data_IF_836101797412
#
_entry.id   IF_836101797412
#
_cell.length_a   1.000
_cell.length_b   1.000
_cell.length_c   1.000
_cell.angle_alpha   90.00
_cell.angle_beta   90.00
_cell.angle_gamma   90.00
#
_symmetry.space_group_name_H-M   'P 1'
#
loop_
_entity.id
_entity.type
_entity.pdbx_description
1 polymer ?
#
# COMPACT_ATOMS: atom_id res chain seq x y z
N UNK A 1 -34.52 37.68 -2.79
CA UNK A 1 -35.05 38.92 -1.61
C UNK A 1 -34.54 37.95 -0.01
N UNK A 2 -34.26 38.78 0.13
CA UNK A 2 -33.55 37.80 1.90
C UNK A 2 -31.76 37.13 1.44
N UNK A 3 -31.17 38.20 2.01
CA UNK A 3 -30.32 39.06 2.70
C UNK A 3 -29.39 37.92 3.67
N UNK A 4 -28.00 38.85 3.31
CA UNK A 4 -26.73 38.49 4.33
C UNK A 4 -26.47 38.90 5.43
N UNK A 5 -26.12 37.97 6.23
CA UNK A 5 -25.27 38.56 7.24
C UNK A 5 -23.86 38.78 7.65
N UNK A 6 -23.37 40.10 7.51
CA UNK A 6 -21.83 39.96 7.87
C UNK A 6 -22.02 40.26 9.32
N UNK A 7 -21.29 39.19 9.88
CA UNK A 7 -20.65 39.53 11.18
C UNK A 7 -18.97 40.36 11.47
N UNK A 8 -19.10 41.53 11.56
CA UNK A 8 -17.85 42.29 11.90
C UNK A 8 -17.47 42.21 13.02
N UNK A 9 -15.69 41.95 13.32
CA UNK A 9 -15.56 42.05 14.76
C UNK A 9 -14.33 43.01 14.82
N UNK A 10 -13.90 43.92 15.67
CA UNK A 10 -12.96 45.13 15.94
C UNK A 10 -11.53 44.91 15.95
N UNK A 11 -11.10 45.35 14.99
CA UNK A 11 -9.75 45.48 15.25
C UNK A 11 -8.89 46.60 16.68
N UNK A 12 -8.64 46.06 17.57
CA UNK A 12 -7.21 46.74 17.95
C UNK A 12 -5.97 46.86 17.99
N UNK A 13 -5.09 47.96 17.72
CA UNK A 13 -4.24 48.31 17.46
C UNK A 13 -2.89 47.80 18.42
N UNK A 14 -1.75 47.15 18.14
CA UNK A 14 -1.01 46.92 18.94
C UNK A 14 -0.07 47.99 19.14
N UNK A 15 0.78 48.55 20.51
CA UNK A 15 1.53 49.18 20.46
C UNK A 15 2.94 48.60 20.92
N UNK A 16 3.92 49.03 20.58
CA UNK A 16 5.48 48.48 20.42
C UNK A 16 6.44 48.61 21.86
N UNK A 17 6.71 47.16 22.33
CA UNK A 17 7.20 47.68 23.13
C UNK A 17 8.73 47.23 23.24
N UNK A 18 9.57 48.18 23.50
CA UNK A 18 11.00 48.47 23.75
C UNK A 18 12.19 47.51 24.14
N UNK A 19 12.93 47.24 23.50
CA UNK A 19 14.25 46.08 23.76
C UNK A 19 15.08 46.43 24.34
N UNK A 20 15.46 46.03 25.51
CA UNK A 20 17.02 46.00 26.05
C UNK A 20 17.88 44.69 25.92
N UNK A 21 19.12 44.67 25.85
CA UNK A 21 19.96 43.95 25.52
C UNK A 21 20.23 43.46 26.85
N UNK A 22 20.13 41.99 27.06
CA UNK A 22 20.89 41.42 28.61
C UNK A 22 21.93 40.21 28.01
N UNK A 23 22.59 40.87 29.12
CA UNK A 23 24.33 40.34 28.99
C UNK A 23 24.21 38.82 29.07
N UNK A 24 25.60 38.44 28.09
CA UNK A 24 25.84 37.02 28.15
C UNK A 24 26.51 36.73 29.57
N UNK A 25 26.02 35.46 30.21
CA UNK A 25 26.94 34.88 31.24
C UNK A 25 27.84 33.59 30.96
N UNK A 26 29.14 33.58 31.80
CA UNK A 26 29.90 32.89 30.86
C UNK A 26 29.59 31.30 31.10
N UNK A 27 30.15 30.51 30.72
CA UNK A 27 30.47 29.26 30.64
C UNK A 27 30.68 28.49 32.36
N UNK A 28 30.60 27.42 33.01
CA UNK A 28 31.55 27.09 33.71
C UNK A 28 32.63 26.03 33.06
N UNK A 29 33.40 25.71 33.37
CA UNK A 29 34.74 25.02 33.43
C UNK A 29 34.47 23.29 33.46
N UNK A 30 34.67 22.82 32.05
CA UNK A 30 34.46 21.22 32.34
C UNK A 30 35.61 20.34 33.08
N UNK A 31 34.95 19.61 33.69
CA UNK A 31 36.12 18.58 34.60
C UNK A 31 36.77 17.64 33.50
N UNK A 32 38.24 17.57 33.94
CA UNK A 32 39.43 16.80 33.32
C UNK A 32 39.07 15.34 33.84
N UNK A 33 39.03 14.22 32.79
CA UNK A 33 39.40 12.94 32.80
C UNK A 33 40.52 12.63 33.27
N UNK A 34 40.63 11.55 34.60
CA UNK A 34 41.51 11.23 35.47
C UNK A 34 41.35 9.54 34.77
N UNK A 35 42.82 9.19 33.63
CA UNK A 35 43.08 8.14 33.26
C UNK A 35 43.15 7.32 34.89
N UNK A 36 42.41 6.17 34.55
CA UNK A 36 42.78 4.98 35.31
C UNK A 36 42.89 3.65 34.44
N UNK A 37 44.26 3.12 34.73
CA UNK A 37 44.99 2.07 34.21
C UNK A 37 44.60 1.06 35.00
N UNK A 38 43.70 -0.17 34.45
CA UNK A 38 43.09 -1.64 34.50
C UNK A 38 43.25 -2.62 33.46
N UNK A 39 44.23 -3.53 33.82
CA UNK A 39 44.67 -4.36 32.74
C UNK A 39 43.44 -5.32 32.84
N UNK A 40 42.49 -5.94 32.35
CA UNK A 40 41.43 -6.83 31.78
C UNK A 40 41.37 -7.51 30.49
N UNK A 41 41.60 -8.44 30.35
CA UNK A 41 41.92 -8.98 29.01
C UNK A 41 40.26 -9.46 28.35
N UNK A 42 40.35 -9.30 27.35
CA UNK A 42 39.08 -9.35 26.45
C UNK A 42 38.44 -10.78 26.20
N UNK A 43 37.49 -10.55 26.65
CA UNK A 43 36.11 -11.87 27.23
C UNK A 43 35.52 -11.55 25.99
N UNK A 44 35.51 -12.32 24.20
CA UNK A 44 34.79 -11.99 23.60
C UNK A 44 33.56 -12.09 23.55
N UNK A 45 32.47 -11.60 24.06
CA UNK A 45 31.45 -11.58 23.83
C UNK A 45 31.10 -11.10 22.43
N UNK A 46 30.94 -11.95 21.24
CA UNK A 46 30.53 -12.17 19.97
C UNK A 46 29.31 -11.82 19.98
N UNK A 47 28.74 -10.55 20.23
CA UNK A 47 27.72 -10.09 19.55
C UNK A 47 27.33 -10.47 17.93
N UNK A 48 26.73 -11.30 17.70
CA UNK A 48 26.34 -10.94 16.05
C UNK A 48 25.29 -10.21 15.83
N UNK A 49 26.19 -9.16 15.56
CA UNK A 49 25.76 -8.21 14.42
C UNK A 49 24.81 -8.84 13.36
N UNK A 50 23.85 -9.34 13.34
CA UNK A 50 23.11 -9.24 12.41
C UNK A 50 23.03 -8.19 11.11
N UNK A 51 23.76 -8.51 10.37
CA UNK A 51 23.74 -7.11 9.48
C UNK A 51 22.22 -6.51 8.94
N UNK A 52 22.40 -5.59 8.95
CA UNK A 52 20.77 -5.03 8.87
C UNK A 52 21.06 -4.86 6.91
N UNK A 53 20.39 -5.68 6.60
CA UNK A 53 20.36 -5.52 4.53
C UNK A 53 19.89 -3.85 4.09
N UNK A 54 20.75 -3.54 3.39
CA UNK A 54 20.74 -1.94 3.09
C UNK A 54 19.00 -1.86 2.18
N UNK A 55 18.39 -0.54 1.85
CA UNK A 55 17.48 -0.58 1.26
C UNK A 55 17.01 -0.99 0.04
N UNK A 56 18.18 -1.14 -0.73
CA UNK A 56 18.36 -1.59 -2.31
C UNK A 56 18.30 -3.16 -2.15
N UNK A 57 19.15 -3.78 -1.62
CA UNK A 57 19.20 -5.78 -1.18
C UNK A 57 17.47 -5.91 -0.53
N UNK A 58 16.85 -4.98 0.12
CA UNK A 58 15.58 -5.32 0.75
C UNK A 58 14.51 -5.08 -0.64
N UNK A 59 14.13 -4.35 -1.32
CA UNK A 59 13.95 -3.55 -2.20
C UNK A 59 13.72 -4.78 -3.66
N UNK A 60 14.95 -5.06 -3.74
CA UNK A 60 15.17 -6.17 -4.92
C UNK A 60 14.40 -7.50 -5.08
N UNK A 61 13.71 -7.80 -4.04
CA UNK A 61 12.78 -8.31 -3.55
C UNK A 61 11.23 -7.97 -4.56
N UNK A 62 11.23 -6.88 -4.65
CA UNK A 62 10.06 -6.90 -5.56
C UNK A 62 9.75 -6.51 -6.83
N UNK A 63 11.23 -6.55 -7.76
CA UNK A 63 11.45 -6.49 -8.60
C UNK A 63 11.33 -8.13 -8.96
N UNK A 64 10.44 -8.63 -9.18
CA UNK A 64 10.53 -10.42 -9.88
C UNK A 64 10.76 -10.02 -11.34
N UNK A 65 11.37 -10.98 -11.70
CA UNK A 65 11.72 -11.35 -13.10
C UNK A 65 10.22 -11.78 -13.53
N UNK A 66 9.91 -11.54 -14.76
CA UNK A 66 9.03 -12.67 -15.51
C UNK A 66 9.45 -14.20 -15.52
N UNK A 67 8.67 -14.84 -15.45
CA UNK A 67 8.94 -16.37 -15.41
C UNK A 67 9.46 -16.39 -16.74
N UNK A 68 11.16 -17.23 -16.75
CA UNK A 68 11.63 -17.41 -17.71
C UNK A 68 10.99 -17.89 -18.91
N UNK A 69 10.24 -18.38 -19.18
CA UNK A 69 9.22 -18.80 -19.75
C UNK A 69 7.99 -17.74 -20.82
N UNK A 70 7.91 -16.74 -20.04
CA UNK A 70 6.62 -15.47 -20.42
C UNK A 70 7.87 -14.55 -20.97
N UNK A 71 7.44 -13.90 -22.48
CA UNK A 71 7.73 -12.84 -23.32
C UNK A 71 6.62 -11.51 -22.93
N UNK A 72 7.33 -10.89 -22.35
CA UNK A 72 6.60 -9.28 -22.31
C UNK A 72 5.73 -8.54 -23.74
N UNK A 73 4.62 -8.24 -23.26
CA UNK A 73 3.95 -7.77 -24.86
C UNK A 73 2.89 -6.74 -24.04
N UNK A 74 2.74 -5.97 -25.21
CA UNK A 74 1.91 -5.20 -24.91
C UNK A 74 0.73 -4.77 -25.92
N UNK A 75 -0.20 -4.37 -25.82
CA UNK A 75 -1.77 -4.55 -26.34
C UNK A 75 -1.42 -3.55 -27.65
N UNK A 76 -0.42 -2.66 -27.91
CA UNK A 76 0.21 -1.93 -28.96
C UNK A 76 0.53 -3.00 -30.33
N UNK A 77 0.92 -4.13 -29.66
CA UNK A 77 1.63 -4.59 -30.85
C UNK A 77 0.59 -5.38 -31.48
N UNK A 78 1.32 -5.95 -32.57
CA UNK A 78 0.23 -6.36 -33.13
C UNK A 78 -0.15 -8.36 -32.76
N UNK A 79 -1.70 -8.52 -32.52
CA UNK A 79 -2.38 -9.37 -32.27
C UNK A 79 -3.58 -9.87 -32.61
N UNK A 80 -4.05 -10.91 -32.82
CA UNK A 80 -5.33 -11.16 -32.71
C UNK A 80 -6.11 -10.42 -32.85
N UNK A 81 -7.49 -10.02 -33.20
CA UNK A 81 -8.78 -9.15 -32.67
C UNK A 81 -10.33 -9.92 -32.84
N UNK A 82 -10.99 -9.97 -31.92
CA UNK A 82 -12.23 -10.77 -31.90
C UNK A 82 -13.21 -9.55 -32.70
N UNK A 83 -14.30 -9.97 -33.27
CA UNK A 83 -15.42 -9.47 -34.33
C UNK A 83 -16.27 -10.14 -33.96
N UNK A 84 -17.74 -9.20 -33.92
CA UNK A 84 -18.76 -9.70 -33.71
C UNK A 84 -19.45 -10.63 -35.04
N UNK A 85 -20.30 -11.51 -34.95
CA UNK A 85 -20.04 -12.35 -36.38
C UNK A 85 -21.91 -13.26 -35.58
N UNK A 86 -23.37 -12.59 -36.33
CA UNK A 86 -23.85 -13.00 -35.72
C UNK A 86 -24.11 -13.16 -34.85
N UNK A 87 -24.56 -14.04 -33.65
CA UNK A 87 -25.08 -14.12 -32.23
C UNK A 87 -23.85 -14.53 -31.53
N UNK A 88 -22.45 -14.89 -32.24
CA UNK A 88 -21.41 -15.45 -31.92
C UNK A 88 -19.83 -14.13 -32.34
N UNK A 89 -19.20 -14.84 -32.47
CA UNK A 89 -17.74 -13.89 -32.27
C UNK A 89 -16.53 -14.77 -33.44
N UNK A 90 -16.09 -13.77 -34.06
CA UNK A 90 -15.29 -14.63 -35.08
C UNK A 90 -13.79 -13.97 -34.77
N UNK A 91 -12.80 -14.58 -35.22
CA UNK A 91 -11.16 -14.07 -34.66
C UNK A 91 -10.62 -13.55 -36.07
N UNK A 92 -9.94 -12.84 -36.21
CA UNK A 92 -9.16 -11.90 -37.19
C UNK A 92 -7.35 -12.17 -36.77
N UNK A 93 -6.63 -12.67 -37.49
CA UNK A 93 -5.33 -13.01 -37.24
C UNK A 93 -4.82 -11.44 -37.55
N UNK A 94 -3.06 -11.38 -37.40
CA UNK A 94 -2.34 -9.89 -36.90
C UNK A 94 -2.24 -9.48 -38.47
N UNK A 95 -3.19 -10.25 -40.16
CA UNK A 95 -2.77 -9.41 -40.97
C UNK A 95 -4.81 -9.36 -41.21
N UNK A 96 -5.10 -9.34 -40.12
CA UNK A 96 -6.77 -9.08 -40.35
C UNK A 96 -7.92 -10.29 -41.55
N UNK A 97 -7.53 -11.24 -41.65
CA UNK A 97 -7.92 -12.56 -42.05
C UNK A 97 -8.34 -13.55 -41.16
N UNK A 98 -9.58 -14.34 -41.40
CA UNK A 98 -9.88 -15.33 -40.37
C UNK A 98 -8.87 -15.96 -40.19
N UNK A 99 -9.14 -16.24 -38.58
CA UNK A 99 -8.40 -17.25 -38.14
C UNK A 99 -9.21 -18.21 -37.88
N UNK A 100 -8.21 -19.49 -38.64
CA UNK A 100 -8.87 -20.74 -38.73
C UNK A 100 -7.97 -21.95 -37.61
N UNK A 101 -6.78 -21.49 -37.28
CA UNK A 101 -6.48 -22.55 -36.97
C UNK A 101 -6.55 -23.13 -35.86
N UNK A 102 -6.92 -24.05 -35.28
CA UNK A 102 -8.02 -25.23 -34.54
C UNK A 102 -7.15 -24.72 -33.07
N UNK A 103 -6.05 -25.16 -32.68
CA UNK A 103 -4.98 -24.91 -31.65
C UNK A 103 -5.46 -23.19 -30.81
N UNK A 104 -4.98 -22.49 -31.69
CA UNK A 104 -5.28 -21.06 -31.32
C UNK A 104 -6.44 -20.59 -31.20
N UNK A 105 -7.65 -21.15 -31.95
CA UNK A 105 -9.01 -20.98 -31.39
C UNK A 105 -9.51 -21.34 -29.55
N UNK A 106 -9.05 -22.70 -29.55
CA UNK A 106 -8.94 -23.58 -28.40
C UNK A 106 -8.06 -22.66 -27.11
N UNK A 107 -6.79 -22.74 -27.85
CA UNK A 107 -6.33 -21.39 -26.90
C UNK A 107 -7.24 -20.04 -26.11
N UNK A 108 -7.52 -19.61 -27.41
CA UNK A 108 -8.67 -17.77 -27.07
C UNK A 108 -10.01 -18.58 -26.19
N UNK A 109 -10.53 -19.68 -26.54
CA UNK A 109 -11.69 -20.01 -25.80
C UNK A 109 -11.25 -20.30 -24.53
N UNK A 110 -10.30 -20.67 -23.95
CA UNK A 110 -9.90 -21.18 -22.96
C UNK A 110 -9.92 -19.68 -22.05
N UNK A 111 -9.25 -18.70 -22.71
CA UNK A 111 -8.79 -17.09 -22.08
C UNK A 111 -10.36 -16.71 -21.54
N UNK A 112 -11.63 -17.12 -21.59
CA UNK A 112 -12.89 -16.89 -21.03
C UNK A 112 -12.78 -15.42 -21.39
N UNK A 113 -12.58 -15.00 -22.81
CA UNK A 113 -13.32 -13.51 -22.93
C UNK A 113 -14.96 -13.21 -22.33
N UNK A 114 -14.74 -12.41 -21.61
CA UNK A 114 -16.71 -11.93 -21.78
C UNK A 114 -16.91 -10.99 -22.88
N UNK A 115 -18.74 -12.24 -22.97
CA UNK A 115 -18.86 -11.72 -24.68
C UNK A 115 -19.43 -9.84 -24.45
N UNK A 116 -19.42 -9.43 -23.34
CA UNK A 116 -19.61 -7.98 -23.32
C UNK A 116 -18.50 -7.35 -23.70
N UNK A 117 -17.32 -7.38 -24.00
CA UNK A 117 -16.27 -6.66 -24.11
C UNK A 117 -16.10 -6.74 -25.77
N UNK A 118 -16.20 -5.17 -25.36
CA UNK A 118 -15.63 -4.49 -27.10
C UNK A 118 -13.89 -4.12 -26.93
N UNK A 119 -13.64 -4.13 -28.67
CA UNK A 119 -12.19 -3.78 -28.63
C UNK A 119 -11.07 -4.68 -27.83
N UNK A 120 -11.29 -6.04 -28.50
CA UNK A 120 -10.75 -7.50 -27.77
C UNK A 120 -9.72 -6.74 -28.38
N UNK A 121 -7.99 -6.80 -28.29
CA UNK A 121 -6.89 -7.67 -27.94
C UNK A 121 -6.20 -8.89 -27.73
N UNK A 122 -5.76 -9.91 -28.32
CA UNK A 122 -5.63 -10.97 -28.22
C UNK A 122 -4.36 -11.15 -28.24
N UNK A 123 -3.23 -11.86 -27.94
CA UNK A 123 -1.72 -11.70 -27.71
C UNK A 123 -1.83 -13.17 -28.88
N UNK A 124 -0.99 -12.63 -30.11
CA UNK A 124 -0.64 -13.79 -31.19
C UNK A 124 0.15 -14.77 -30.02
N UNK A 125 1.19 -14.65 -29.45
CA UNK A 125 2.34 -15.09 -29.09
C UNK A 125 1.49 -16.17 -27.22
N UNK A 126 1.55 -17.31 -27.50
CA UNK A 126 0.73 -18.54 -26.30
C UNK A 126 1.55 -17.68 -25.22
N UNK A 127 2.81 -17.47 -24.86
CA UNK A 127 4.31 -16.83 -23.84
C UNK A 127 3.87 -16.08 -23.83
N UNK A 128 2.91 -15.07 -24.17
CA UNK A 128 3.02 -13.59 -23.88
C UNK A 128 2.15 -13.46 -22.24
N UNK A 129 2.72 -12.90 -21.65
CA UNK A 129 2.50 -12.49 -20.10
C UNK A 129 1.21 -11.84 -19.82
N UNK A 130 0.74 -11.09 -21.10
CA UNK A 130 -0.82 -10.65 -21.24
C UNK A 130 -1.36 -11.25 -22.39
N UNK A 131 -2.37 -12.28 -22.20
CA UNK A 131 -2.96 -13.11 -22.60
C UNK A 131 -4.08 -12.09 -24.03
N UNK A 132 -4.75 -10.98 -23.28
CA UNK A 132 -5.54 -10.45 -23.94
C UNK A 132 -6.67 -9.44 -22.83
N UNK A 133 -6.64 -8.03 -23.99
CA UNK A 133 -7.24 -6.75 -23.21
C UNK A 133 -8.38 -6.64 -24.33
N UNK A 134 -9.38 -5.88 -23.42
CA UNK A 134 -10.78 -5.50 -23.84
C UNK A 134 -11.24 -4.70 -23.05
N UNK A 135 -12.06 -3.87 -23.44
CA UNK A 135 -13.00 -3.05 -22.57
C UNK A 135 -14.85 -3.42 -22.55
N UNK A 136 -14.89 -3.93 -21.42
CA UNK A 136 -16.06 -4.11 -20.06
C UNK A 136 -17.27 -2.72 -20.81
N UNK A 137 -18.70 -3.51 -20.43
CA UNK A 137 -19.45 -2.83 -20.57
C UNK A 137 -19.71 -1.28 -19.93
N UNK A 138 -18.81 -0.92 -19.48
CA UNK A 138 -18.56 0.66 -18.79
C UNK A 138 -17.01 1.24 -19.67
N UNK A 139 -17.06 0.59 -20.16
CA UNK A 139 -15.68 1.02 -21.44
C UNK A 139 -14.19 1.00 -20.53
N UNK A 140 -14.26 0.36 -19.64
CA UNK A 140 -13.18 -0.16 -18.73
C UNK A 140 -12.02 -1.14 -19.38
N UNK A 141 -10.92 -0.70 -19.58
CA UNK A 141 -9.78 -1.84 -20.02
C UNK A 141 -9.76 -2.79 -18.98
N UNK A 142 -9.59 -3.98 -19.05
CA UNK A 142 -10.03 -5.33 -18.74
C UNK A 142 -8.54 -6.02 -19.13
N UNK A 143 -7.58 -7.02 -18.66
CA UNK A 143 -6.62 -7.55 -18.85
C UNK A 143 -7.07 -9.39 -18.62
N UNK A 144 -6.40 -10.05 -19.27
CA UNK A 144 -6.12 -11.71 -19.08
C UNK A 144 -4.79 -11.92 -19.45
N UNK A 145 -4.34 -12.31 -17.93
CA UNK A 145 -3.14 -12.61 -17.69
C UNK A 145 -2.70 -13.92 -17.97
N UNK A 146 -2.00 -14.89 -18.72
CA UNK A 146 -1.16 -16.20 -19.01
C UNK A 146 -1.31 -16.29 -17.18
N UNK A 147 -1.97 -17.51 -17.20
CA UNK A 147 -1.60 -18.61 -15.63
C UNK A 147 -0.71 -18.67 -15.05
N UNK A 148 0.49 -18.68 -15.46
CA UNK A 148 2.28 -18.71 -14.46
C UNK A 148 2.44 -17.17 -14.37
N UNK A 149 1.93 -16.49 -15.04
CA UNK A 149 1.91 -15.25 -14.68
C UNK A 149 1.22 -14.99 -13.62
N UNK A 150 -0.07 -15.10 -13.62
CA UNK A 150 -0.90 -15.11 -12.46
C UNK A 150 -0.35 -15.69 -11.06
N UNK A 151 -0.01 -16.74 -11.21
CA UNK A 151 0.65 -17.76 -10.12
C UNK A 151 1.83 -16.84 -9.73
N UNK A 152 2.94 -16.79 -10.49
CA UNK A 152 3.80 -16.21 -9.94
C UNK A 152 3.87 -14.91 -8.68
N UNK A 153 2.81 -14.05 -9.74
CA UNK A 153 3.14 -13.18 -9.30
C UNK A 153 1.88 -13.14 -7.86
N UNK A 154 0.96 -13.87 -7.73
CA UNK A 154 0.21 -14.32 -5.92
C UNK A 154 1.24 -14.58 -5.36
N UNK A 155 2.47 -15.75 -5.53
CA UNK A 155 3.19 -15.90 -5.03
C UNK A 155 4.60 -14.68 -4.13
N UNK A 156 5.05 -13.92 -5.56
CA UNK A 156 6.18 -13.03 -4.81
C UNK A 156 5.59 -12.08 -3.86
N UNK A 157 3.81 -11.72 -4.62
CA UNK A 157 3.16 -10.75 -3.47
C UNK A 157 3.86 -10.83 -2.26
N UNK A 158 3.56 -12.63 -1.40
CA UNK A 158 3.26 -12.48 -0.43
C UNK A 158 5.11 -13.18 0.25
N UNK A 159 5.86 -13.17 -0.62
CA UNK A 159 7.27 -13.30 -0.74
C UNK A 159 7.73 -12.28 -0.01
N UNK A 160 7.70 -11.40 -0.85
CA UNK A 160 7.82 -9.66 -0.26
C UNK A 160 7.39 -9.19 0.33
N UNK A 161 6.38 -9.51 1.38
CA UNK A 161 6.18 -9.24 2.89
C UNK A 161 7.23 -8.87 3.85
N UNK A 162 8.40 -10.06 3.70
CA UNK A 162 9.27 -9.66 5.22
C UNK A 162 9.94 -8.27 4.75
N UNK A 163 10.19 -8.69 3.66
CA UNK A 163 10.85 -7.63 2.94
C UNK A 163 10.04 -6.03 3.34
N UNK A 164 9.08 -6.03 3.03
CA UNK A 164 8.27 -5.10 3.16
C UNK A 164 7.93 -4.39 4.23
N UNK A 165 7.99 -5.34 5.33
CA UNK A 165 8.03 -4.78 6.91
C UNK A 165 9.60 -4.61 7.27
N UNK A 166 10.08 -5.09 7.24
CA UNK A 166 11.68 -4.96 7.05
C UNK A 166 12.10 -3.36 6.56
N UNK A 167 11.74 -2.98 5.88
CA UNK A 167 11.35 -1.31 4.98
C UNK A 167 10.85 -0.35 6.00
N UNK A 168 9.41 -0.74 6.49
CA UNK A 168 8.63 -0.10 6.74
C UNK A 168 9.04 0.75 7.94
N UNK A 169 9.97 0.72 9.05
CA UNK A 169 10.54 1.37 9.70
C UNK A 169 10.85 2.61 9.29
N UNK A 170 12.18 2.43 8.54
CA UNK A 170 12.98 3.57 7.71
C UNK A 170 11.69 4.13 7.19
N UNK A 171 10.38 4.05 6.44
CA UNK A 171 9.72 4.60 5.57
C UNK A 171 8.89 5.11 6.49
N UNK A 172 8.53 4.94 7.72
CA UNK A 172 7.73 5.89 8.39
C UNK A 172 8.61 6.66 8.95
N UNK A 173 9.70 7.05 9.51
CA UNK A 173 10.60 7.75 9.62
C UNK A 173 11.08 8.81 8.90
N UNK A 174 10.63 8.50 7.47
CA UNK A 174 10.90 9.42 6.53
C UNK A 174 9.50 9.87 6.23
N UNK A 175 8.11 9.43 6.08
CA UNK A 175 7.22 10.21 6.38
C UNK A 175 7.19 10.81 7.24
N UNK A 176 7.22 10.54 8.58
CA UNK A 176 7.45 11.81 9.96
C UNK A 176 7.77 12.86 9.75
N UNK A 177 9.16 12.73 9.12
CA UNK A 177 10.30 13.75 8.89
C UNK A 177 9.63 15.11 7.77
N UNK A 178 9.02 14.36 6.81
CA UNK A 178 8.44 14.84 5.72
C UNK A 178 7.38 16.23 6.00
N UNK A 179 6.37 15.28 6.93
CA UNK A 179 4.94 15.61 7.45
C UNK A 179 5.38 16.43 8.59
N UNK A 180 6.31 16.70 8.98
CA UNK A 180 6.90 17.99 10.21
C UNK A 180 7.63 19.09 9.59
N UNK A 181 8.15 19.32 8.34
CA UNK A 181 8.53 19.93 7.98
C UNK A 181 7.92 21.37 7.13
N UNK A 182 7.76 22.01 7.80
CA UNK A 182 6.82 23.29 7.63
C UNK A 182 5.13 23.61 7.56
N UNK A 183 4.31 24.05 7.14
CA UNK A 183 3.19 24.49 6.83
C UNK A 183 2.89 24.40 5.52
N UNK A 184 3.29 24.84 4.69
CA UNK A 184 3.18 24.73 3.18
C UNK A 184 2.53 23.41 2.57
N UNK A 185 1.65 23.04 1.65
CA UNK A 185 1.30 21.97 1.00
C UNK A 185 1.86 21.65 0.11
N UNK A 186 3.48 21.13 0.34
CA UNK A 186 4.37 20.52 -0.75
C UNK A 186 3.78 19.46 -1.42
N UNK A 187 4.25 19.04 -2.59
CA UNK A 187 4.15 17.51 -3.21
C UNK A 187 4.90 16.47 -2.41
N UNK A 188 5.62 16.94 -1.73
CA UNK A 188 6.39 15.39 -1.03
C UNK A 188 5.55 15.74 0.23
N UNK A 189 4.87 16.59 0.58
CA UNK A 189 4.28 16.47 1.90
C UNK A 189 2.85 16.12 1.82
N UNK A 190 2.29 16.47 0.76
CA UNK A 190 1.30 15.64 0.17
C UNK A 190 1.36 14.31 0.19
N UNK A 191 2.19 13.85 -0.34
CA UNK A 191 2.60 12.44 -1.07
C UNK A 191 2.67 11.63 0.80
N UNK A 192 3.41 12.05 1.17
CA UNK A 192 4.06 11.90 2.43
C UNK A 192 2.70 11.45 3.63
N UNK A 193 1.99 12.35 3.65
CA UNK A 193 0.50 12.24 4.00
C UNK A 193 -1.02 11.31 3.13
N UNK A 194 -0.23 10.60 2.18
CA UNK A 194 -1.04 9.63 1.81
C UNK A 194 -0.94 8.36 1.75
N UNK A 195 0.50 8.72 2.13
CA UNK A 195 1.08 7.05 2.26
C UNK A 195 1.05 6.80 3.88
N UNK A 196 1.24 7.75 4.94
CA UNK A 196 0.52 7.77 6.23
C UNK A 196 -0.84 7.09 6.62
N UNK A 197 -1.79 7.87 5.45
CA UNK A 197 -2.87 7.23 5.65
C UNK A 197 -3.37 5.92 5.44
N UNK A 198 -2.23 5.63 3.87
CA UNK A 198 -2.42 3.92 3.49
C UNK A 198 -1.72 2.84 4.82
N UNK A 199 -0.81 3.71 5.34
CA UNK A 199 -0.34 2.85 6.58
C UNK A 199 -1.18 2.46 7.81
N UNK A 200 -1.96 3.50 8.37
CA UNK A 200 -2.88 3.72 9.04
C UNK A 200 -4.09 2.43 9.21
N UNK A 201 -4.91 3.20 7.74
CA UNK A 201 -5.96 2.47 7.26
C UNK A 201 -6.41 1.53 6.24
N UNK A 202 -5.07 1.18 5.52
CA UNK A 202 -5.22 0.11 4.74
C UNK A 202 -5.67 0.58 3.40
N UNK A 203 -6.51 1.60 3.23
CA UNK A 203 -7.82 2.34 2.11
C UNK A 203 -6.94 2.21 0.94
N UNK A 204 -7.96 1.80 -0.21
CA UNK A 204 -7.48 1.82 -1.82
C UNK A 204 -6.73 3.57 -1.95
N UNK A 205 -5.85 3.42 -2.84
CA UNK A 205 -5.38 4.41 -3.56
C UNK A 205 -6.54 5.38 -3.90
N UNK A 206 -7.11 4.76 -4.90
CA UNK A 206 -8.30 5.40 -5.63
C UNK A 206 -7.94 5.28 -7.12
N UNK A 207 -8.43 5.67 -8.17
CA UNK A 207 -8.54 5.77 -9.43
C UNK A 207 -9.36 7.04 -9.93
N UNK A 208 -8.52 7.85 -10.71
CA UNK A 208 -9.80 9.35 -10.89
C UNK A 208 -10.94 8.54 -12.19
N UNK A 209 -10.25 7.89 -13.22
CA UNK A 209 -11.61 7.16 -14.06
C UNK A 209 -13.04 6.40 -13.02
N UNK A 210 -12.31 5.87 -12.50
CA UNK A 210 -13.51 5.26 -11.26
C UNK A 210 -13.93 6.22 -10.61
N UNK A 211 -13.45 7.33 -10.20
CA UNK A 211 -14.08 8.39 -9.34
C UNK A 211 -15.21 9.41 -10.39
N UNK A 212 -15.05 9.24 -11.66
CA UNK A 212 -15.82 9.77 -12.36
C UNK A 212 -17.04 9.24 -12.94
N UNK A 213 -16.59 7.58 -13.53
CA UNK A 213 -17.47 7.23 -14.16
C UNK A 213 -18.62 6.59 -13.22
N UNK A 214 -17.61 5.86 -11.99
CA UNK A 214 -18.74 5.17 -11.20
C UNK A 214 -19.40 5.94 -9.33
N UNK A 215 -18.68 7.05 -8.93
CA UNK A 215 -18.50 7.74 -7.92
C UNK A 215 -18.35 7.07 -6.56
N UNK A 216 -17.16 6.03 -6.91
CA UNK A 216 -16.10 5.51 -6.35
C UNK A 216 -14.81 5.84 -5.91
N UNK A 217 -14.67 6.60 -5.08
CA UNK A 217 -13.46 6.97 -4.19
C UNK A 217 -12.43 6.44 -3.77
N UNK A 218 -11.12 6.96 -3.51
CA UNK A 218 -9.92 6.14 -2.67
C UNK A 218 -9.03 7.60 -2.45
N UNK A 219 -7.97 7.25 -1.61
CA UNK A 219 -7.48 8.40 -0.96
C UNK A 219 -6.87 9.50 -2.08
N UNK A 220 -6.38 8.76 -3.29
CA UNK A 220 -5.99 10.08 -4.04
C UNK A 220 -6.96 10.92 -4.65
N UNK A 221 -8.38 10.53 -4.52
CA UNK A 221 -9.50 10.83 -5.31
C UNK A 221 -10.38 11.39 -4.49
N UNK A 222 -10.27 11.65 -3.09
CA UNK A 222 -10.82 11.91 -2.36
C UNK A 222 -11.01 13.96 -2.66
N UNK A 223 -12.63 14.19 -2.57
CA UNK A 223 -13.07 15.30 -2.19
C UNK A 223 -13.13 16.17 -0.73
N UNK A 224 -12.79 17.74 -0.72
CA UNK A 224 -12.70 18.38 0.63
C UNK A 224 -14.22 17.99 1.37
N UNK A 225 -15.47 17.60 0.59
CA UNK A 225 -16.89 17.24 1.80
C UNK A 225 -16.46 15.59 1.75
N UNK A 226 -15.86 15.29 1.58
CA UNK A 226 -15.32 13.74 2.28
C UNK A 226 -14.53 13.53 3.35
N UNK A 227 -14.72 14.84 3.87
CA UNK A 227 -13.39 15.00 4.85
C UNK A 227 -14.04 15.66 5.82
N UNK A 228 -14.03 15.33 7.30
CA UNK A 228 -14.32 16.38 8.71
C UNK A 228 -13.18 16.91 9.49
N UNK A 229 -12.81 17.70 9.33
CA UNK A 229 -11.47 18.19 10.16
C UNK A 229 -11.37 18.15 11.42
N UNK A 230 -11.68 18.04 12.26
CA UNK A 230 -11.66 18.40 13.91
C UNK A 230 -10.22 18.60 14.00
N UNK A 231 -10.10 18.75 15.61
CA UNK A 231 -9.30 19.65 16.46
C UNK A 231 -7.50 18.82 15.68
N UNK A 232 -7.66 17.45 16.43
CA UNK A 232 -6.47 16.28 16.25
C UNK A 232 -6.66 15.59 15.43
N UNK A 233 -8.02 15.27 15.16
CA UNK A 233 -8.45 13.97 13.99
C UNK A 233 -9.59 14.31 12.94
N UNK A 234 -8.79 13.11 11.75
CA UNK A 234 -9.62 13.65 10.58
C UNK A 234 -10.76 11.71 10.66
N UNK A 235 -11.95 12.89 10.26
CA UNK A 235 -12.90 11.49 9.90
C UNK A 235 -12.92 11.70 8.29
N UNK A 236 -13.07 10.26 7.63
CA UNK A 236 -12.83 10.22 6.22
C UNK A 236 -14.53 9.21 5.56
N UNK A 237 -15.37 9.97 5.41
CA UNK A 237 -16.25 9.16 4.79
C UNK A 237 -17.19 9.58 3.33
N UNK A 238 -16.49 8.34 2.98
CA UNK A 238 -17.00 8.23 1.32
C UNK A 238 -17.32 6.83 0.69
N UNK A 239 -17.92 6.77 -0.54
CA UNK A 239 -18.15 5.75 -1.16
C UNK A 239 -17.24 4.75 -1.97
N UNK A 240 -16.73 3.56 -1.59
CA UNK A 240 -15.06 2.96 -2.28
C UNK A 240 -15.67 2.28 -3.31
N UNK A 241 -14.54 1.14 -3.40
CA UNK A 241 -14.95 0.36 -4.50
C UNK A 241 -16.41 -0.57 -4.39
N UNK A 242 -17.22 -0.84 -5.00
CA UNK A 242 -17.70 -2.10 -4.88
C UNK A 242 -19.15 -1.46 -4.51
N UNK A 243 -19.03 -0.11 -3.81
CA UNK A 243 -20.65 0.62 -3.12
C UNK A 243 -19.96 0.86 -2.00
N UNK A 244 -18.65 0.12 -1.81
CA UNK A 244 -18.62 -0.46 0.17
C UNK A 244 -18.77 1.47 0.87
N UNK A 245 -18.84 1.56 1.69
CA UNK A 245 -19.31 2.86 2.69
C UNK A 245 -18.12 2.49 3.34
N UNK A 246 -17.22 3.25 3.30
CA UNK A 246 -16.22 3.97 4.11
C UNK A 246 -16.16 4.95 5.48
N UNK A 247 -16.08 4.87 6.63
CA UNK A 247 -15.97 5.92 7.65
C UNK A 247 -14.85 5.76 8.45
N UNK A 248 -14.01 6.52 8.62
CA UNK A 248 -12.78 6.21 9.50
C UNK A 248 -12.34 7.34 10.14
N UNK A 249 -12.20 7.11 11.39
CA UNK A 249 -11.58 8.01 11.82
C UNK A 249 -10.11 8.08 12.11
N UNK A 250 -8.82 8.78 12.06
CA UNK A 250 -7.59 9.02 11.81
C UNK A 250 -6.93 10.28 13.05
N UNK A 251 -6.38 9.78 14.13
CA UNK A 251 -5.92 10.84 14.50
C UNK A 251 -4.11 10.50 14.84
N UNK A 252 -4.24 11.99 14.07
CA UNK A 252 -2.74 12.87 13.81
C UNK A 252 -2.57 13.96 13.55
N UNK A 253 -2.00 14.76 14.55
CA UNK A 253 -2.17 16.19 14.29
C UNK A 253 -0.95 17.13 13.62
N UNK A 254 -0.55 15.86 12.62
CA UNK A 254 0.43 16.23 11.30
C UNK A 254 -0.35 16.51 10.48
N UNK A 255 -1.33 15.42 10.13
CA UNK A 255 -2.27 15.13 8.93
C UNK A 255 -2.97 15.96 9.21
N UNK A 256 -4.06 16.51 10.32
CA UNK A 256 -4.79 17.21 10.52
C UNK A 256 -4.31 18.71 10.00
N UNK A 257 -3.35 19.48 10.46
CA UNK A 257 -2.42 20.16 9.92
C UNK A 257 -2.15 20.38 8.58
N UNK A 258 -1.79 19.21 7.76
CA UNK A 258 -2.03 19.70 6.39
C UNK A 258 -3.07 19.69 5.58
N UNK A 259 -3.80 18.46 6.06
CA UNK A 259 -5.29 18.55 5.54
C UNK A 259 -5.82 20.21 5.71
N UNK A 260 -6.18 20.59 6.80
CA UNK A 260 -6.27 22.21 6.71
C UNK A 260 -6.22 22.94 5.43
N UNK A 261 -4.80 22.77 5.52
CA UNK A 261 -4.06 23.51 4.24
C UNK A 261 -4.18 23.45 3.22
N UNK A 262 -4.65 21.80 2.53
CA UNK A 262 -4.75 21.35 1.16
C UNK A 262 -6.64 21.30 1.30
N UNK A 263 -7.36 21.63 2.06
CA UNK A 263 -8.54 21.86 2.39
C UNK A 263 -8.96 23.94 1.28
N UNK A 264 -7.51 24.44 2.26
CA UNK A 264 -7.68 25.61 2.04
C UNK A 264 -8.00 26.11 0.44
N UNK A 265 -7.40 25.27 -0.46
CA UNK A 265 -6.82 25.31 -1.85
C UNK A 265 -7.95 25.32 -2.33
N UNK A 266 -8.07 25.82 -3.52
CA UNK A 266 -8.88 26.42 -4.58
C UNK A 266 -9.25 25.02 -5.45
N UNK A 267 -10.20 24.51 -5.54
CA UNK A 267 -10.83 23.30 -6.13
C UNK A 267 -11.40 22.68 -5.47
N UNK A 268 -12.33 21.06 -5.40
CA UNK A 268 -12.83 20.07 -4.97
C UNK A 268 -12.18 19.24 -4.30
N UNK A 269 -10.65 18.72 -4.69
CA UNK A 269 -9.96 18.29 -4.53
C UNK A 269 -9.06 17.36 -3.00
N UNK A 270 -9.18 16.71 -2.04
CA UNK A 270 -8.72 16.98 -0.90
C UNK A 270 -7.00 16.98 -0.33
N UNK A 271 -6.69 16.30 -1.86
CA UNK A 271 -5.15 15.93 -1.63
C UNK A 271 -4.64 16.90 -2.90
N UNK A 272 -4.40 17.86 -2.69
CA UNK A 272 -3.83 19.12 -3.83
C UNK A 272 -2.60 19.33 -2.98
N UNK A 273 -1.64 20.32 -4.02
CA UNK A 273 -0.64 20.76 -3.67
C UNK A 273 -0.45 22.05 -4.90
N UNK A 274 0.84 23.14 -4.13
CA UNK A 274 1.27 23.85 -5.00
C UNK A 274 2.26 23.64 -5.55
N UNK A 275 2.51 23.89 -6.89
CA UNK A 275 3.32 23.97 -7.62
C UNK A 275 4.34 25.08 -8.12
N UNK A 276 5.72 25.02 -8.01
CA UNK A 276 6.97 25.59 -8.22
C UNK A 276 6.05 27.08 -9.10
N UNK A 277 5.45 26.88 -9.92
CA UNK A 277 4.75 28.09 -9.98
C UNK A 277 3.04 28.58 -9.57
N UNK A 278 3.08 28.12 -8.84
CA UNK A 278 2.04 28.37 -7.77
C UNK A 278 0.98 28.04 -8.01
N UNK A 279 0.50 27.11 -8.89
CA UNK A 279 -0.40 26.48 -9.53
C UNK A 279 -1.10 25.17 -8.71
N UNK A 280 -2.46 25.35 -8.13
CA UNK A 280 -3.10 23.61 -7.53
C UNK A 280 -2.67 23.06 -8.52
N UNK A 281 -2.38 21.82 -8.29
CA UNK A 281 -2.06 20.44 -8.74
C UNK A 281 -2.34 19.01 -7.51
N UNK A 282 -3.49 18.23 -8.39
CA UNK A 282 -3.68 17.20 -7.69
C UNK A 282 -2.91 16.14 -7.85
N UNK A 283 -2.67 14.99 -6.79
CA UNK A 283 -2.00 13.75 -6.68
C UNK A 283 -3.11 12.45 -7.03
N UNK A 284 -1.80 11.77 -7.88
CA UNK A 284 -2.48 10.37 -8.48
C UNK A 284 -2.01 9.43 -7.84
N UNK A 285 -2.31 8.56 -8.35
CA UNK A 285 -2.20 7.01 -7.80
C UNK A 285 -0.57 6.66 -8.38
N UNK A 286 -0.64 6.94 -9.72
CA UNK A 286 0.76 7.08 -10.07
C UNK A 286 2.18 7.83 -9.57
N UNK A 287 1.89 9.45 -9.15
CA UNK A 287 2.61 9.94 -7.98
C UNK A 287 3.30 9.20 -6.68
N UNK A 288 1.82 8.43 -6.05
CA UNK A 288 2.00 7.89 -4.91
C UNK A 288 3.08 6.92 -4.99
N UNK A 289 3.02 5.78 -6.24
CA UNK A 289 3.84 4.68 -6.84
C UNK A 289 5.50 5.28 -6.45
N UNK A 290 5.42 6.54 -7.59
CA UNK A 290 6.84 6.82 -7.74
C UNK A 290 7.55 7.14 -6.49
N UNK A 291 6.91 7.83 -6.00
CA UNK A 291 6.91 8.55 -4.28
C UNK A 291 7.61 7.11 -3.50
N UNK A 292 6.78 6.32 -3.35
CA UNK A 292 7.05 4.89 -2.39
C UNK A 292 8.24 4.24 -3.57
N UNK A 293 8.56 4.02 -4.56
CA UNK A 293 9.64 3.44 -4.95
C UNK A 293 10.80 4.35 -4.57
N UNK A 294 10.96 5.66 -5.13
CA UNK A 294 12.02 6.78 -4.74
C UNK A 294 12.27 6.66 -3.06
N UNK A 295 11.15 6.08 -2.19
CA UNK A 295 11.88 6.21 -0.75
C UNK A 295 11.98 4.88 -0.43
N UNK A 296 11.53 3.61 -0.45
CA UNK A 296 11.42 2.09 -0.20
C UNK A 296 12.09 1.43 -0.94
N UNK A 297 12.67 1.71 -2.30
CA UNK A 297 13.05 1.24 -3.33
C UNK A 297 11.62 1.14 -4.41
N UNK A 298 12.44 0.18 -5.91
CA UNK A 298 11.39 0.20 -6.83
C UNK A 298 10.82 -1.22 -6.28
N UNK A 299 9.70 -0.95 -7.02
CA UNK A 299 8.83 -2.20 -6.92
C UNK A 299 7.25 -2.13 -5.97
N UNK A 300 8.07 -1.41 -4.96
CA UNK A 300 7.08 -1.55 -3.70
C UNK A 300 5.98 0.00 -4.07
N UNK A 301 4.87 -0.71 -4.05
CA UNK A 301 3.70 0.11 -4.52
C UNK A 301 2.58 0.32 -2.92
N UNK A 302 1.20 1.08 -3.59
CA UNK A 302 0.48 1.30 -2.39
C UNK A 302 -0.73 -0.05 -2.10
N UNK A 303 -0.02 -0.74 -2.95
CA UNK A 303 -1.04 -1.99 -2.73
C UNK A 303 -0.63 -3.30 -2.12
N UNK A 304 0.95 -2.89 -1.59
CA UNK A 304 1.48 -3.76 0.20
C UNK A 304 0.98 -3.62 0.67
N UNK A 305 0.51 -2.34 1.57
CA UNK A 305 0.19 -1.74 2.68
C UNK A 305 -1.34 -2.23 2.94
N UNK A 306 -2.01 -2.80 1.98
CA UNK A 306 -2.79 -3.57 2.24
C UNK A 306 -3.04 -5.21 2.43
N UNK A 307 -2.13 -5.87 1.96
CA UNK A 307 -1.47 -7.39 1.78
C UNK A 307 -1.01 -7.38 3.04
N UNK A 308 0.14 -5.94 3.81
CA UNK A 308 0.51 -6.30 5.01
C UNK A 308 -0.18 -6.07 6.06
N UNK A 309 -1.59 -4.93 6.45
CA UNK A 309 -2.35 -4.80 7.26
C UNK A 309 -3.42 -5.98 7.18
N UNK A 310 -3.58 -6.51 6.15
CA UNK A 310 -4.71 -7.68 6.26
C UNK A 310 -4.06 -9.27 6.84
N UNK A 311 -2.91 -8.92 6.80
CA UNK A 311 -1.89 -10.28 7.42
C UNK A 311 -1.77 -9.96 8.72
N UNK A 312 -1.54 -8.88 8.89
CA UNK A 312 -1.03 -8.27 10.77
C UNK A 312 -2.49 -8.59 11.05
N UNK A 313 -3.71 -8.17 10.59
CA UNK A 313 -5.01 -7.91 11.33
C UNK A 313 -5.67 -9.64 11.48
N UNK A 314 -5.16 -10.11 10.25
CA UNK A 314 -5.71 -11.89 10.56
C UNK A 314 -4.77 -12.23 11.69
N UNK A 315 -3.24 -12.31 11.70
CA UNK A 315 -2.62 -12.96 12.78
C UNK A 315 -3.18 -11.91 14.21
N UNK A 316 -3.30 -10.78 14.40
CA UNK A 316 -3.65 -10.43 15.67
C UNK A 316 -4.99 -11.21 16.20
N UNK A 317 -6.39 -11.08 15.37
CA UNK A 317 -7.18 -11.62 15.78
C UNK A 317 -7.37 -13.18 16.47
N UNK A 318 -6.37 -13.86 15.54
CA UNK A 318 -6.66 -14.99 15.77
C UNK A 318 -5.84 -15.27 16.91
N UNK A 319 -4.68 -14.36 17.39
CA UNK A 319 -4.23 -14.11 18.66
C UNK A 319 -4.68 -13.63 19.74
N UNK A 320 -5.83 -13.41 19.61
CA UNK A 320 -6.38 -12.15 20.41
C UNK A 320 -7.74 -12.96 21.61
N UNK A 321 -7.44 -13.10 22.61
CA UNK A 321 -7.95 -14.55 23.74
C UNK A 321 -9.73 -13.83 23.64
N UNK A 322 -9.92 -12.76 23.17
CA UNK A 322 -11.15 -11.73 22.99
C UNK A 322 -11.71 -12.09 21.53
N UNK A 323 -10.94 -12.33 20.56
CA UNK A 323 -11.01 -12.53 19.04
C UNK A 323 -11.98 -13.18 18.66
N UNK A 324 -12.45 -13.02 17.44
CA UNK A 324 -13.06 -13.76 16.65
C UNK A 324 -13.03 -15.27 16.92
N UNK A 325 -13.55 -16.34 16.63
CA UNK A 325 -12.84 -17.83 16.57
C UNK A 325 -12.37 -17.87 14.89
N UNK A 326 -11.59 -18.62 15.27
CA UNK A 326 -10.74 -18.97 13.75
C UNK A 326 -11.80 -18.66 12.13
N UNK A 327 -12.34 -19.75 12.03
CA UNK A 327 -13.32 -19.40 11.11
C UNK A 327 -13.99 -17.66 11.09
N UNK A 328 -14.18 -17.16 11.91
CA UNK A 328 -14.37 -15.43 11.72
C UNK A 328 -13.54 -14.59 11.18
N UNK A 329 -12.39 -15.15 11.58
CA UNK A 329 -11.30 -14.41 11.33
C UNK A 329 -11.23 -13.49 9.97
N UNK A 330 -11.22 -14.46 8.86
CA UNK A 330 -11.39 -13.74 7.51
C UNK A 330 -12.76 -12.67 7.15
N UNK A 331 -13.76 -12.93 7.68
CA UNK A 331 -14.75 -12.21 7.63
C UNK A 331 -14.10 -10.66 8.20
N UNK A 332 -13.87 -11.23 9.25
CA UNK A 332 -14.03 -9.58 10.24
C UNK A 332 -12.58 -8.88 9.29
N UNK A 333 -11.38 -9.66 9.16
CA UNK A 333 -10.82 -8.79 7.91
C UNK A 333 -11.12 -8.09 6.42
N UNK A 334 -12.04 -9.09 6.33
CA UNK A 334 -12.74 -8.94 5.14
C UNK A 334 -13.44 -7.29 5.07
N UNK A 335 -14.52 -7.73 6.17
CA UNK A 335 -15.32 -6.55 6.19
C UNK A 335 -14.49 -5.10 6.21
N UNK A 336 -13.33 -5.13 7.54
CA UNK A 336 -12.44 -4.30 7.75
C UNK A 336 -11.66 -3.39 6.42
N UNK A 337 -11.31 -4.81 5.22
CA UNK A 337 -11.01 -3.84 4.06
C UNK A 337 -12.29 -3.25 3.28
N UNK A 338 -12.91 -3.43 3.52
CA UNK A 338 -14.14 -3.44 2.53
C UNK A 338 -14.09 -4.34 0.63
N UNK A 339 -13.68 -5.44 1.16
CA UNK A 339 -13.94 -7.00 0.35
C UNK A 339 -14.69 -7.70 0.72
N UNK A 340 -14.81 -8.79 -0.23
CA UNK A 340 -15.54 -10.25 0.24
C UNK A 340 -14.47 -11.16 0.93
N UNK A 341 -14.82 -12.18 1.38
CA UNK A 341 -14.13 -12.97 2.00
C UNK A 341 -13.22 -14.12 1.30
N UNK A 342 -13.92 -14.51 -0.27
CA UNK A 342 -12.95 -15.19 -1.04
C UNK A 342 -11.91 -14.23 -1.48
N UNK A 343 -11.90 -12.65 -2.01
CA UNK A 343 -11.25 -12.18 -2.38
C UNK A 343 -10.45 -11.86 -1.11
N UNK A 344 -10.27 -11.81 0.24
CA UNK A 344 -9.47 -11.57 1.43
C UNK A 344 -8.33 -12.63 1.24
N UNK A 345 -9.29 -13.62 1.38
CA UNK A 345 -8.18 -14.95 1.51
C UNK A 345 -7.67 -15.39 0.35
N UNK A 346 -7.62 -14.77 -0.38
CA UNK A 346 -7.10 -15.45 -1.90
C UNK A 346 -5.75 -14.21 -2.33
N UNK A 347 -6.08 -12.84 -2.10
CA UNK A 347 -5.19 -12.02 -2.09
C UNK A 347 -5.02 -10.69 -1.12
N UNK A 348 -5.12 -11.33 -0.17
CA UNK A 348 -4.69 -10.55 1.18
C UNK A 348 -4.01 -11.03 2.03
N UNK A 349 -4.22 -11.81 3.06
CA UNK A 349 -3.78 -12.99 3.66
C UNK A 349 -2.76 -14.00 3.14
N UNK A 350 -1.54 -13.87 4.03
CA UNK A 350 -0.62 -14.24 3.42
C UNK A 350 -0.96 -15.67 3.76
N UNK A 351 -0.69 -17.07 2.90
CA UNK A 351 -0.88 -18.18 3.54
C UNK A 351 -0.51 -18.84 4.67
N UNK A 352 0.48 -18.98 5.37
CA UNK A 352 1.21 -19.08 6.54
C UNK A 352 0.24 -19.04 7.40
N UNK A 353 -0.49 -17.74 7.34
CA UNK A 353 -1.29 -17.06 8.13
C UNK A 353 -2.60 -18.09 8.19
N UNK A 354 -2.74 -17.63 6.66
CA UNK A 354 -4.24 -18.95 6.46
C UNK A 354 -4.12 -20.45 6.56
N UNK A 355 -2.78 -20.83 6.72
CA UNK A 355 -2.64 -22.35 7.50
C UNK A 355 -2.72 -22.32 8.80
N UNK A 356 -2.28 -21.45 9.62
CA UNK A 356 -2.65 -21.18 11.08
C UNK A 356 -3.88 -21.25 11.93
N UNK A 357 -4.76 -20.35 10.51
CA UNK A 357 -6.12 -20.53 10.35
C UNK A 357 -6.91 -21.51 10.77
N UNK A 358 -6.77 -22.09 9.33
CA UNK A 358 -7.08 -23.53 9.12
C UNK A 358 -6.73 -24.69 9.81
N UNK A 359 -5.60 -24.51 10.60
CA UNK A 359 -5.02 -25.90 11.69
C UNK A 359 -5.80 -25.68 12.68
N UNK A 360 -6.55 -24.79 12.82
CA UNK A 360 -7.73 -25.35 14.41
C UNK A 360 -7.15 -24.81 15.98
N UNK A 361 -6.00 -24.67 15.74
CA UNK A 361 -4.70 -25.19 16.80
C UNK A 361 -5.44 -23.96 17.54
N UNK A 362 -5.03 -24.03 19.25
CA UNK A 362 -5.61 -23.32 20.24
C UNK A 362 -4.59 -21.78 19.98
N UNK A 363 -5.50 -20.86 19.95
CA UNK A 363 -4.97 -19.91 20.10
C UNK A 363 -4.05 -19.20 21.43
N UNK A 364 -4.14 -19.94 22.57
CA UNK A 364 -3.08 -19.92 23.23
C UNK A 364 -2.15 -20.91 23.39
N UNK A 365 -2.17 -22.10 22.51
CA UNK A 365 -0.81 -22.84 22.28
C UNK A 365 -0.19 -21.60 21.05
N UNK A 366 -0.61 -21.23 20.43
CA UNK A 366 -0.51 -19.94 18.98
C UNK A 366 0.64 -19.13 19.91
N UNK A 367 -0.01 -18.64 21.18
CA UNK A 367 0.36 -17.75 21.86
C UNK A 367 1.68 -17.69 22.41
N UNK A 368 1.84 -18.94 22.68
CA UNK A 368 3.33 -19.65 23.82
C UNK A 368 4.62 -19.76 22.56
N UNK A 369 4.05 -19.88 21.34
CA UNK A 369 4.81 -20.13 20.21
C UNK A 369 6.18 -19.13 20.43
N UNK A 370 7.28 -19.55 20.08
CA UNK A 370 8.70 -18.24 20.20
C UNK A 370 8.57 -17.23 19.21
N UNK A 371 7.98 -17.20 18.68
CA UNK A 371 7.32 -16.25 17.06
C UNK A 371 6.35 -15.26 17.72
N UNK A 372 5.39 -15.58 18.14
CA UNK A 372 4.17 -15.17 19.34
C UNK A 372 4.72 -14.38 20.39
N UNK A 373 4.97 -15.38 21.57
CA UNK A 373 5.11 -15.04 22.68
C UNK A 373 6.86 -13.96 23.03
N UNK A 374 7.64 -14.19 22.30
CA UNK A 374 8.99 -13.34 22.24
C UNK A 374 9.29 -12.69 21.03
N UNK A 375 8.80 -12.27 20.17
CA UNK A 375 8.84 -11.73 18.70
C UNK A 375 10.13 -10.91 18.64
N UNK A 376 11.45 -10.97 18.09
CA UNK A 376 12.61 -9.58 18.15
C UNK A 376 11.92 -8.53 18.19
N UNK A 377 12.58 -7.65 18.93
CA UNK A 377 12.57 -5.98 19.29
C UNK A 377 12.70 -5.46 18.24
N UNK A 378 12.27 -4.46 17.30
CA UNK A 378 12.39 -3.80 15.90
C UNK A 378 11.65 -2.52 16.44
N UNK A 379 12.37 -1.30 16.71
CA UNK A 379 11.31 -0.13 16.66
C UNK A 379 11.43 0.63 15.43
N UNK A 380 9.48 0.98 15.48
CA UNK A 380 8.92 1.22 14.52
C UNK A 380 7.93 0.08 13.68
N UNK A 381 7.92 -0.59 14.08
CA UNK A 381 7.29 -1.95 14.13
C UNK A 381 5.80 -1.96 15.59
N UNK A 382 4.96 -2.43 15.12
CA UNK A 382 4.07 -2.94 16.24
C UNK A 382 3.61 -4.61 16.64
N UNK A 383 3.56 -4.85 17.83
CA UNK A 383 4.02 -6.43 17.94
C UNK A 383 3.19 -7.15 17.03
N UNK A 384 2.38 -6.90 16.78
CA UNK A 384 1.24 -7.72 15.46
C UNK A 384 2.51 -8.22 14.39
N UNK A 385 3.21 -6.72 13.98
CA UNK A 385 4.07 -6.56 13.12
C UNK A 385 5.35 -7.04 13.10
N UNK A 386 5.51 -7.28 14.24
CA UNK A 386 7.09 -8.26 15.17
C UNK A 386 6.58 -9.66 14.88
N UNK A 387 5.31 -10.38 15.37
CA UNK A 387 5.11 -11.25 15.31
C UNK A 387 4.92 -12.15 13.82
N UNK A 388 4.22 -11.12 12.94
CA UNK A 388 4.23 -11.37 11.35
C UNK A 388 5.77 -11.78 11.18
N UNK A 389 6.46 -10.62 11.36
CA UNK A 389 7.86 -11.06 11.00
C UNK A 389 8.71 -12.47 11.26
N UNK A 390 8.24 -12.82 12.19
CA UNK A 390 8.59 -14.13 12.91
C UNK A 390 8.05 -14.56 12.63
N UNK A 391 7.30 -15.58 12.21
CA UNK A 391 6.77 -16.20 11.80
C UNK A 391 7.07 -16.52 9.96
N UNK A 392 6.98 -15.55 9.66
CA UNK A 392 7.59 -16.11 8.26
C UNK A 392 8.73 -16.06 8.16
N UNK A 393 9.96 -15.37 9.04
CA UNK A 393 11.25 -15.96 9.04
C UNK A 393 11.37 -17.29 9.75
N UNK A 394 10.74 -17.98 10.45
CA UNK A 394 10.68 -19.78 10.36
C UNK A 394 9.68 -20.38 9.49
N UNK A 395 9.16 -19.79 8.59
CA UNK A 395 8.66 -20.78 7.66
C UNK A 395 9.85 -20.94 6.61
N UNK A 396 10.09 -19.76 6.67
CA UNK A 396 11.18 -19.93 5.00
C UNK A 396 12.72 -20.68 6.19
N UNK A 397 12.89 -21.16 7.47
CA UNK A 397 14.02 -21.62 7.56
C UNK A 397 13.72 -23.11 7.43
N UNK A 398 12.28 -23.29 7.83
CA UNK A 398 11.64 -24.89 7.79
C UNK A 398 11.73 -25.68 6.37
N UNK A 399 11.59 -24.37 5.31
CA UNK A 399 11.30 -24.88 3.85
C UNK A 399 12.82 -25.60 3.51
N UNK A 400 13.59 -24.53 4.00
CA UNK A 400 15.18 -24.92 3.80
C UNK A 400 15.62 -26.07 4.26
N UNK A 401 15.19 -26.79 5.29
CA UNK A 401 15.04 -28.21 5.49
C UNK A 401 15.40 -29.44 5.28
N UNK A 402 13.67 -28.71 4.79
CA UNK A 402 13.02 -29.93 3.77
C UNK A 402 13.55 -30.19 2.21
N UNK A 403 14.05 -29.09 1.67
CA UNK A 403 14.87 -29.14 0.50
C UNK A 403 16.46 -29.85 0.35
N UNK A 404 16.57 -30.34 1.30
CA UNK A 404 18.38 -30.93 1.21
C UNK A 404 18.66 -32.19 1.93
N UNK A 405 16.88 -32.70 2.13
CA UNK A 405 17.05 -34.31 2.11
C UNK A 405 16.41 -34.96 1.14
#
# INVERSE_FOLDING_TARGET
>A
MHVAAACNFPVHPATPASSRPTATKPLPPQPRLRQRGGSGGPSAVRSSRRATRSIAELSAVFQAPPPQALRWVNDQELGYRRVKKGEGFAYLDTRGRPLRRPAELARIRALAIPPAYTDVWICANADGHIQATGRDARGRKQYRYHADWQAQRSEYKFDSLPAFGQLLPALRRRVRSRLGGGSAPTRGRVLAALVRLLDTTAMRVGNIEYARTNGSYGLSTLKCRHVRIGRSSLRLAFVGKSGVRHDVAVDDARLVRLMRRCADLPGQHLFQYIDDAGQGRRVDSTDINEWLASQAGPGVSAKVFRTWHATVAALDLLLDPRGPGASQVVKAVAERLGNTVAVCRKAYIHPAVMQLIASGQDPAELRAQPWAARPPACRGLRLGERRLLALLAQERSGHRIGANT
#
